data_IF_760826085242
#
_entry.id   IF_760826085242
#
_cell.length_a   1.000
_cell.length_b   1.000
_cell.length_c   1.000
_cell.angle_alpha   90.00
_cell.angle_beta   90.00
_cell.angle_gamma   90.00
#
_symmetry.space_group_name_H-M   'P 1'
#
loop_
_entity.id
_entity.type
_entity.pdbx_description
1 polymer ?
#
# COMPACT_ATOMS: atom_id res chain seq x y z
N UNK A 1 3.46 -28.38 -91.83
CA UNK A 1 2.83 -26.70 -92.11
C UNK A 1 1.90 -26.35 -91.77
N UNK A 2 1.76 -25.89 -90.37
CA UNK A 2 0.95 -24.95 -89.48
C UNK A 2 1.27 -24.15 -88.89
N UNK A 3 0.61 -23.05 -89.23
CA UNK A 3 1.26 -22.37 -88.23
C UNK A 3 0.43 -21.67 -87.06
N UNK A 4 1.31 -21.27 -86.18
CA UNK A 4 0.94 -21.15 -84.21
C UNK A 4 0.99 -19.75 -84.69
N UNK A 5 0.18 -19.39 -83.99
CA UNK A 5 -0.19 -17.83 -83.58
C UNK A 5 0.04 -17.49 -82.12
N UNK A 6 1.01 -16.81 -81.50
CA UNK A 6 1.49 -16.63 -80.24
C UNK A 6 0.12 -15.24 -79.91
N UNK A 7 -0.07 -15.84 -78.91
CA UNK A 7 -1.27 -15.09 -77.76
C UNK A 7 -0.59 -14.05 -76.82
N UNK A 8 0.06 -12.60 -76.81
CA UNK A 8 0.61 -12.03 -75.88
C UNK A 8 -0.07 -11.69 -74.71
N UNK A 9 -0.23 -12.68 -73.38
CA UNK A 9 -0.84 -11.73 -72.20
C UNK A 9 -0.31 -11.19 -71.19
N UNK A 10 -0.98 -9.95 -71.58
CA UNK A 10 -0.57 -8.71 -70.19
C UNK A 10 -0.79 -8.92 -68.95
N UNK A 11 0.48 -9.04 -68.27
CA UNK A 11 0.27 -8.88 -67.04
C UNK A 11 -0.11 -7.60 -66.39
N UNK A 12 -1.30 -7.76 -65.68
CA UNK A 12 -1.59 -6.48 -64.78
C UNK A 12 -1.41 -6.81 -63.37
N UNK A 13 -0.23 -5.62 -63.27
CA UNK A 13 0.66 -5.51 -61.95
C UNK A 13 -0.81 -4.76 -60.87
N UNK A 14 -1.28 -5.53 -60.34
CA UNK A 14 -2.54 -5.24 -58.85
C UNK A 14 -1.19 -4.57 -57.63
N UNK A 15 -1.15 -3.17 -57.93
CA UNK A 15 -0.36 -2.96 -56.41
C UNK A 15 -1.30 -3.18 -55.19
N UNK A 16 -1.33 -4.29 -54.88
CA UNK A 16 -2.03 -3.85 -53.20
C UNK A 16 -1.00 -2.70 -52.00
N UNK A 17 -1.36 -1.68 -52.34
CA UNK A 17 -1.35 -0.82 -50.79
C UNK A 17 -1.96 -1.46 -49.87
N UNK A 18 -0.37 -1.77 -48.93
CA UNK A 18 -0.80 -2.72 -47.50
C UNK A 18 -0.66 -1.52 -46.75
N UNK A 19 -2.02 -0.50 -46.09
CA UNK A 19 -1.77 0.61 -45.02
C UNK A 19 -1.24 -0.03 -43.49
N UNK A 20 -0.35 -0.16 -43.41
CA UNK A 20 0.08 -0.65 -41.89
C UNK A 20 -0.32 0.71 -40.76
N UNK A 21 -1.54 0.38 -40.52
CA UNK A 21 -1.95 1.45 -39.40
C UNK A 21 -0.74 0.75 -38.01
N UNK A 22 -0.29 1.79 -38.10
CA UNK A 22 0.61 1.80 -36.91
C UNK A 22 0.32 2.15 -35.68
N UNK A 23 -0.59 1.12 -34.60
CA UNK A 23 -1.40 0.72 -33.51
C UNK A 23 -0.16 1.68 -32.29
N UNK A 24 0.06 3.22 -32.88
CA UNK A 24 0.81 3.54 -31.24
C UNK A 24 -0.27 3.00 -29.80
N UNK A 25 0.31 1.91 -29.47
CA UNK A 25 0.08 1.80 -27.92
C UNK A 25 0.64 3.12 -27.38
N UNK A 26 -0.13 4.36 -26.70
CA UNK A 26 0.53 5.07 -25.85
C UNK A 26 0.69 4.73 -24.71
N UNK A 27 1.62 4.51 -24.21
CA UNK A 27 1.67 3.93 -22.94
C UNK A 27 2.07 5.00 -22.13
N UNK A 28 0.52 5.34 -21.31
CA UNK A 28 0.95 7.10 -20.79
C UNK A 28 1.75 6.15 -19.52
N UNK A 29 2.46 6.69 -19.32
CA UNK A 29 3.19 6.54 -17.86
C UNK A 29 2.68 6.63 -16.97
N UNK A 30 2.48 5.58 -16.10
CA UNK A 30 1.63 5.22 -14.73
C UNK A 30 2.34 6.90 -13.70
N UNK A 31 1.82 7.68 -13.68
CA UNK A 31 2.11 8.88 -13.15
C UNK A 31 2.59 8.39 -12.12
N UNK A 32 3.91 8.24 -11.02
CA UNK A 32 4.41 8.08 -9.96
C UNK A 32 4.04 8.84 -8.42
N UNK A 33 2.98 8.85 -8.88
CA UNK A 33 2.08 9.76 -7.89
C UNK A 33 0.71 9.46 -7.76
N UNK A 34 0.42 9.50 -6.68
CA UNK A 34 -1.27 8.70 -5.67
C UNK A 34 -1.42 10.13 -5.91
N UNK A 35 -3.37 9.94 -5.87
CA UNK A 35 -4.16 10.61 -5.65
C UNK A 35 -4.50 11.51 -4.96
N UNK A 36 -4.56 13.39 -4.37
CA UNK A 36 -4.17 13.95 -3.64
C UNK A 36 -5.51 13.56 -2.85
N UNK A 37 -5.10 13.51 -1.67
CA UNK A 37 -6.25 13.79 -0.65
C UNK A 37 -6.93 15.04 -1.09
N UNK A 38 -8.74 14.99 -1.01
CA UNK A 38 -9.92 15.86 -1.14
C UNK A 38 -10.85 15.90 -0.06
N UNK A 39 -10.46 16.83 0.53
CA UNK A 39 -12.03 16.68 1.74
C UNK A 39 -13.23 16.48 0.80
N UNK A 40 -14.09 15.79 1.43
CA UNK A 40 -15.54 15.93 0.92
C UNK A 40 -16.12 17.53 1.02
N UNK A 41 -16.98 17.50 -0.44
CA UNK A 41 -17.24 19.08 0.30
C UNK A 41 -19.10 19.19 0.49
N UNK A 42 -19.39 20.03 1.55
CA UNK A 42 -20.08 20.22 2.47
C UNK A 42 -21.51 20.14 1.30
N UNK A 43 -22.50 19.01 1.98
CA UNK A 43 -23.58 18.84 1.05
C UNK A 43 -23.51 17.82 0.05
N UNK A 44 -22.17 17.82 -0.30
CA UNK A 44 -22.09 16.32 -1.58
C UNK A 44 -22.97 15.02 -1.78
N UNK A 45 -22.70 15.26 -0.36
CA UNK A 45 -23.76 13.42 -0.20
C UNK A 45 -25.44 13.26 0.87
N UNK A 46 -25.53 14.84 0.41
CA UNK A 46 -26.98 15.27 1.08
C UNK A 46 -28.01 13.77 0.39
N UNK A 47 -28.38 13.21 0.94
CA UNK A 47 -29.83 11.75 0.57
C UNK A 47 -29.35 10.87 0.13
N UNK A 48 -28.00 10.77 0.68
CA UNK A 48 -26.93 9.40 0.29
C UNK A 48 -26.58 8.64 1.31
N UNK A 49 -27.19 7.40 1.48
CA UNK A 49 -26.65 6.64 2.39
C UNK A 49 -25.06 5.73 1.64
N UNK A 50 -24.26 5.96 2.82
CA UNK A 50 -22.89 5.17 2.70
C UNK A 50 -22.42 4.32 3.49
N UNK A 51 -21.94 3.43 3.26
CA UNK A 51 -21.39 2.12 4.44
C UNK A 51 -19.56 2.26 4.06
N UNK A 52 -19.42 1.58 5.86
CA UNK A 52 -17.92 1.02 5.70
C UNK A 52 -18.26 -0.76 6.25
N UNK A 53 -17.59 -1.30 5.91
CA UNK A 53 -17.19 -2.61 6.44
C UNK A 53 -15.70 -2.08 6.60
N UNK A 54 -15.37 -2.14 7.78
CA UNK A 54 -13.83 -1.78 8.23
C UNK A 54 -12.92 -2.57 9.16
N UNK A 55 -11.96 -2.64 8.91
CA UNK A 55 -11.05 -3.65 8.96
C UNK A 55 -10.89 -4.36 11.07
N UNK A 56 -10.66 -3.68 11.96
CA UNK A 56 -10.54 -4.04 12.83
C UNK A 56 -10.75 -2.58 13.80
N UNK A 57 -11.74 -2.07 14.47
CA UNK A 57 -11.60 -0.94 15.56
C UNK A 57 -10.19 -1.15 16.58
N UNK A 58 -10.15 -2.11 17.26
CA UNK A 58 -9.31 -2.51 17.62
C UNK A 58 -8.07 -2.07 17.51
N UNK A 59 -7.41 -2.23 15.96
CA UNK A 59 -6.42 -2.08 15.77
C UNK A 59 -6.44 -0.48 15.13
N UNK A 60 -5.39 -0.16 15.33
CA UNK A 60 -5.20 1.49 15.30
C UNK A 60 -5.49 1.93 13.72
N UNK A 61 -4.77 1.49 13.34
CA UNK A 61 -4.72 1.76 11.65
C UNK A 61 -6.24 1.65 11.29
N UNK A 62 -7.02 0.50 11.38
CA UNK A 62 -8.57 0.54 11.32
C UNK A 62 -9.12 1.33 11.80
N UNK A 63 -8.86 1.38 13.12
CA UNK A 63 -9.92 2.73 13.59
C UNK A 63 -9.74 3.90 13.16
N UNK A 64 -8.40 4.33 12.82
CA UNK A 64 -7.89 5.61 12.23
C UNK A 64 -8.80 6.00 10.48
N UNK A 65 -8.59 4.65 9.68
CA UNK A 65 -9.38 4.92 8.69
C UNK A 65 -11.28 5.02 8.54
N UNK A 66 -11.64 4.00 9.49
CA UNK A 66 -12.78 3.92 10.32
C UNK A 66 -13.18 5.62 10.56
N UNK A 67 -12.15 6.07 11.63
CA UNK A 67 -13.09 7.63 11.81
C UNK A 67 -12.27 8.81 11.00
N UNK A 68 -11.83 8.80 9.88
CA UNK A 68 -11.18 9.81 8.76
C UNK A 68 -12.40 9.06 7.71
N UNK A 69 -13.31 7.73 7.58
CA UNK A 69 -14.22 7.73 6.33
C UNK A 69 -15.74 8.50 7.23
N UNK A 70 -15.69 8.36 8.35
CA UNK A 70 -17.07 8.67 9.48
C UNK A 70 -16.71 10.29 9.41
N UNK A 71 -15.70 11.18 9.90
CA UNK A 71 -15.65 12.41 9.59
C UNK A 71 -15.92 12.90 8.32
N UNK A 72 -15.43 12.07 7.52
CA UNK A 72 -15.54 12.92 5.89
C UNK A 72 -17.26 12.87 5.52
N UNK A 73 -17.72 11.52 5.48
CA UNK A 73 -19.45 11.17 5.25
C UNK A 73 -20.18 11.83 6.01
N UNK A 74 -19.58 12.71 7.38
CA UNK A 74 -20.55 13.36 8.03
C UNK A 74 -20.83 14.86 7.29
N UNK A 75 -19.36 15.72 7.19
CA UNK A 75 -19.15 16.55 6.32
C UNK A 75 -19.63 16.69 4.88
N UNK A 76 -19.83 15.47 4.43
CA UNK A 76 -20.57 15.58 3.19
C UNK A 76 -22.06 15.68 3.69
N UNK A 77 -22.57 15.57 4.40
CA UNK A 77 -23.96 15.11 4.79
C UNK A 77 -24.44 14.08 4.33
N UNK A 78 -23.99 12.74 4.12
CA UNK A 78 -24.30 11.34 4.21
C UNK A 78 -24.53 11.07 5.42
N UNK A 79 -25.68 9.79 5.14
CA UNK A 79 -25.76 8.73 6.50
C UNK A 79 -24.54 7.91 5.89
N UNK A 80 -24.50 7.49 7.38
CA UNK A 80 -22.93 7.32 7.39
C UNK A 80 -23.86 5.72 8.24
N UNK A 81 -23.03 3.89 7.97
CA UNK A 81 -23.27 3.23 8.21
C UNK A 81 -22.20 2.39 8.88
N UNK A 82 -21.48 1.96 9.71
CA UNK A 82 -20.21 1.28 10.06
C UNK A 82 -20.91 0.00 10.40
N UNK A 83 -20.07 -1.09 9.79
CA UNK A 83 -19.60 -2.05 10.71
C UNK A 83 -18.71 -2.95 10.29
N UNK A 84 -17.96 -3.30 11.71
CA UNK A 84 -16.68 -3.48 12.13
C UNK A 84 -16.30 -5.04 11.54
N UNK A 85 -15.42 -5.36 10.68
CA UNK A 85 -15.29 -6.50 10.25
C UNK A 85 -14.10 -7.70 11.00
N UNK A 86 -13.78 -7.28 12.19
CA UNK A 86 -13.08 -7.73 12.89
C UNK A 86 -11.74 -8.70 12.43
N UNK A 87 -11.41 -8.91 11.16
CA UNK A 87 -10.51 -9.65 10.64
C UNK A 87 -10.84 -10.71 10.16
N UNK A 88 -12.47 -11.09 9.61
CA UNK A 88 -13.07 -11.71 9.92
C UNK A 88 -14.12 -12.16 8.61
N UNK A 89 -13.97 -13.20 7.72
CA UNK A 89 -14.61 -12.80 6.21
C UNK A 89 -16.75 -13.40 6.53
N UNK A 90 -16.75 -13.84 7.20
CA UNK A 90 -18.18 -14.34 7.77
C UNK A 90 -18.48 -13.29 8.51
N UNK A 91 -18.02 -12.23 9.12
CA UNK A 91 -18.42 -10.97 9.93
C UNK A 91 -18.77 -10.30 8.96
N UNK A 92 -17.72 -9.75 7.81
CA UNK A 92 -17.82 -8.86 7.15
C UNK A 92 -18.83 -9.46 5.78
N UNK A 93 -19.14 -11.02 5.25
CA UNK A 93 -20.55 -11.32 5.17
C UNK A 93 -21.49 -10.91 5.47
N UNK A 94 -22.10 -11.03 6.60
CA UNK A 94 -22.88 -10.34 7.62
C UNK A 94 -23.24 -8.95 7.13
N UNK A 95 -21.50 -7.91 7.38
CA UNK A 95 -21.84 -6.63 7.40
C UNK A 95 -22.28 -6.42 5.85
N UNK A 96 -22.25 -6.90 5.10
CA UNK A 96 -22.68 -6.86 3.42
C UNK A 96 -24.42 -6.97 3.44
N UNK A 97 -24.32 -8.19 3.72
CA UNK A 97 -25.90 -8.22 4.44
C UNK A 97 -26.71 -7.30 4.63
N UNK A 98 -26.05 -6.15 6.23
CA UNK A 98 -26.89 -5.72 6.60
C UNK A 98 -27.20 -4.15 6.05
N UNK A 99 -26.11 -3.73 5.09
CA UNK A 99 -25.88 -2.84 3.74
C UNK A 99 -26.91 -3.16 3.08
N UNK A 100 -27.27 -4.55 2.34
CA UNK A 100 -28.68 -4.76 1.60
C UNK A 100 -29.77 -4.15 2.44
N UNK A 101 -29.89 -4.60 3.61
CA UNK A 101 -30.94 -4.60 4.31
C UNK A 101 -31.50 -2.85 4.72
N UNK A 102 -30.42 -2.11 4.87
CA UNK A 102 -30.13 -0.70 5.21
C UNK A 102 -30.59 0.20 3.67
N UNK A 103 -30.40 -0.51 2.50
CA UNK A 103 -30.33 0.23 1.31
C UNK A 103 -29.07 1.05 1.24
N UNK A 104 -28.11 0.85 1.36
CA UNK A 104 -26.67 1.28 1.29
C UNK A 104 -26.57 1.65 -0.72
N UNK A 105 -26.12 3.03 -0.75
CA UNK A 105 -25.83 3.14 -2.21
C UNK A 105 -24.55 3.19 -2.76
N UNK A 106 -23.91 3.13 -1.70
CA UNK A 106 -22.47 2.71 -2.16
C UNK A 106 -21.21 2.75 -0.93
N UNK A 107 -20.27 1.61 -0.49
CA UNK A 107 -19.75 1.39 0.39
C UNK A 107 -18.15 0.99 0.08
N UNK A 108 -17.26 1.12 0.92
CA UNK A 108 -16.12 1.31 0.85
C UNK A 108 -15.84 -0.19 2.04
N UNK A 109 -15.11 -1.10 1.76
CA UNK A 109 -14.66 -2.26 2.07
C UNK A 109 -13.06 -2.31 2.49
N UNK A 110 -13.10 -2.91 3.52
CA UNK A 110 -11.79 -2.91 4.29
C UNK A 110 -12.11 -4.51 4.83
N UNK A 111 -12.38 -5.44 4.29
CA UNK A 111 -12.25 -6.93 4.17
C UNK A 111 -10.92 -7.22 4.59
N UNK A 112 -10.65 -8.03 5.66
CA UNK A 112 -8.96 -8.47 5.43
C UNK A 112 -8.94 -10.20 4.88
N UNK A 113 -10.09 -10.72 4.80
CA UNK A 113 -10.18 -12.04 4.04
C UNK A 113 -10.68 -11.70 2.35
N UNK A 114 -9.27 -11.82 1.74
CA UNK A 114 -9.52 -11.47 0.50
C UNK A 114 -10.04 -12.83 -0.41
N UNK A 115 -10.23 -14.12 0.28
CA UNK A 115 -10.99 -15.41 -0.26
C UNK A 115 -12.58 -15.42 0.09
N UNK A 116 -12.87 -14.73 1.40
CA UNK A 116 -14.30 -14.56 0.70
C UNK A 116 -14.92 -13.07 -0.22
N UNK A 117 -13.80 -12.34 -0.86
CA UNK A 117 -14.76 -11.37 -1.11
C UNK A 117 -15.69 -11.38 -2.25
N UNK A 118 -15.66 -12.49 -3.23
CA UNK A 118 -16.95 -13.27 -3.70
C UNK A 118 -18.13 -13.29 -3.58
N UNK A 119 -17.96 -14.06 -1.97
CA UNK A 119 -19.25 -14.36 -1.23
C UNK A 119 -19.79 -12.54 -0.75
N UNK A 120 -19.03 -11.74 -0.39
CA UNK A 120 -19.38 -10.52 0.23
C UNK A 120 -20.15 -9.52 -1.16
N UNK A 121 -19.73 -9.69 -2.18
CA UNK A 121 -20.16 -9.18 -2.85
C UNK A 121 -21.23 -9.72 -3.56
N UNK A 122 -21.83 -11.14 -3.44
CA UNK A 122 -23.06 -11.60 -4.06
C UNK A 122 -23.98 -11.61 -3.10
N UNK A 123 -23.34 -11.26 -1.74
CA UNK A 123 -24.31 -11.27 -0.35
C UNK A 123 -24.73 -9.50 -0.75
N UNK A 124 -24.08 -8.64 -0.51
CA UNK A 124 -23.99 -7.72 -0.41
C UNK A 124 -25.20 -6.49 -1.53
N UNK A 125 -25.37 -5.21 -1.53
CA UNK A 125 -25.96 -4.62 -2.39
C UNK A 125 -25.38 -4.36 -3.72
N UNK A 126 -26.28 -4.72 -5.14
CA UNK A 126 -25.32 -4.52 -6.19
C UNK A 126 -25.15 -2.45 -6.65
N UNK A 127 -24.09 -2.10 -5.61
CA UNK A 127 -24.15 -0.80 -5.78
C UNK A 127 -22.43 -0.49 -5.61
N UNK A 128 -21.92 0.78 -6.04
CA UNK A 128 -20.13 0.67 -6.66
C UNK A 128 -19.62 0.56 -4.61
N UNK A 129 -18.53 -0.06 -5.13
CA UNK A 129 -17.80 -0.55 -3.84
C UNK A 129 -16.19 0.16 -4.12
N UNK A 130 -15.65 0.72 -3.10
CA UNK A 130 -14.65 1.35 -3.41
C UNK A 130 -13.82 0.14 -2.54
N UNK A 131 -12.99 -0.86 -2.81
CA UNK A 131 -11.95 -1.79 -1.90
C UNK A 131 -10.84 -0.65 -1.43
N UNK A 132 -10.62 -1.06 -0.35
CA UNK A 132 -9.44 -0.60 1.06
C UNK A 132 -8.17 -1.45 0.97
N UNK A 133 -7.29 -1.37 0.81
CA UNK A 133 -5.78 -2.12 0.67
C UNK A 133 -5.81 -3.28 0.21
N UNK A 134 -7.21 -3.97 -0.10
CA UNK A 134 -6.89 -5.49 -0.29
C UNK A 134 -8.12 -5.52 -1.10
N UNK A 135 -7.69 -5.78 -2.46
CA UNK A 135 -9.01 -6.57 -3.31
C UNK A 135 -10.13 -6.87 -3.25
N UNK A 136 -11.34 -6.82 -3.53
CA UNK A 136 -12.68 -6.93 -3.15
C UNK A 136 -13.36 -7.42 -4.65
N UNK A 137 -12.78 -8.08 -5.43
CA UNK A 137 -13.17 -8.85 -6.67
C UNK A 137 -14.19 -10.07 -6.40
N UNK A 138 -15.41 -9.87 -7.31
CA UNK A 138 -15.21 -8.95 -8.49
C UNK A 138 -16.29 -8.15 -8.38
N UNK A 139 -16.67 -6.94 -7.31
CA UNK A 139 -17.94 -5.92 -7.56
C UNK A 139 -16.94 -4.85 -7.35
N UNK A 140 -15.72 -4.62 -7.07
CA UNK A 140 -15.15 -3.42 -6.57
C UNK A 140 -15.11 -2.34 -7.74
N UNK A 141 -15.62 -1.14 -7.88
CA UNK A 141 -15.27 -0.03 -8.75
C UNK A 141 -14.67 0.29 -9.31
N UNK A 142 -13.39 0.96 -8.02
CA UNK A 142 -12.33 1.15 -7.58
C UNK A 142 -11.55 0.72 -6.57
N UNK A 143 -10.10 0.68 -6.10
CA UNK A 143 -9.54 0.20 -5.37
C UNK A 143 -8.45 1.38 -4.61
N UNK A 144 -8.60 1.66 -3.60
CA UNK A 144 -8.16 2.62 -2.56
C UNK A 144 -6.97 1.96 -1.30
N UNK A 145 -5.61 2.60 -1.96
CA UNK A 145 -5.23 2.17 -1.17
C UNK A 145 -3.21 2.26 -1.47
N UNK A 146 -2.64 1.58 -0.43
CA UNK A 146 -0.75 1.84 -0.33
C UNK A 146 -0.12 1.02 -2.06
N UNK A 147 0.30 2.26 -2.63
CA UNK A 147 1.44 1.93 -3.55
C UNK A 147 2.38 1.42 -2.73
N UNK A 148 2.14 -0.16 -2.67
CA UNK A 148 3.17 -0.94 -1.05
C UNK A 148 4.64 -1.01 -2.20
N UNK A 149 4.79 -1.07 -3.26
CA UNK A 149 6.04 -1.42 -3.97
C UNK A 149 6.74 0.41 -3.69
N UNK A 150 6.26 1.49 -4.18
CA UNK A 150 6.55 2.73 -4.65
C UNK A 150 7.20 2.87 -2.80
N UNK A 151 5.75 2.67 -1.67
CA UNK A 151 6.24 2.61 -0.35
C UNK A 151 7.42 2.09 0.09
N UNK A 152 7.78 0.80 0.36
CA UNK A 152 8.93 0.34 0.14
C UNK A 152 10.80 0.95 -0.87
N UNK A 153 10.12 1.05 -1.94
CA UNK A 153 11.04 1.83 -2.31
C UNK A 153 11.94 3.03 -1.92
N UNK A 154 10.63 4.36 -1.29
CA UNK A 154 10.73 5.45 -1.00
C UNK A 154 11.70 4.97 0.32
N UNK A 155 11.37 4.28 1.57
CA UNK A 155 11.89 4.29 2.57
C UNK A 155 13.74 3.33 2.53
N UNK A 156 13.33 2.73 1.13
CA UNK A 156 14.65 1.72 1.09
C UNK A 156 15.67 2.60 0.70
N UNK A 157 15.08 3.58 -0.71
CA UNK A 157 16.04 4.91 -1.00
C UNK A 157 16.49 5.40 0.21
N UNK A 158 16.01 6.10 0.81
CA UNK A 158 16.20 7.24 2.27
C UNK A 158 17.73 6.19 3.17
N UNK A 159 17.19 4.89 3.33
CA UNK A 159 18.34 3.99 4.02
C UNK A 159 19.58 3.81 3.43
N UNK A 160 19.23 3.79 1.80
CA UNK A 160 20.79 3.61 0.73
C UNK A 160 21.24 4.87 1.06
N UNK A 161 20.26 6.27 0.90
CA UNK A 161 21.39 7.61 0.63
C UNK A 161 22.23 7.81 2.42
N UNK A 162 21.63 7.32 3.37
CA UNK A 162 22.03 7.57 4.78
C UNK A 162 23.44 6.59 4.85
N UNK A 163 23.18 5.27 4.02
CA UNK A 163 24.92 4.01 4.33
C UNK A 163 25.59 5.16 2.97
N UNK A 164 25.38 5.49 1.56
CA UNK A 164 26.16 5.86 1.16
C UNK A 164 26.64 7.26 1.36
N UNK A 165 26.30 8.11 2.47
CA UNK A 165 26.46 9.48 3.36
C UNK A 165 27.78 8.99 4.25
N UNK A 166 27.38 8.06 5.13
CA UNK A 166 27.92 7.61 6.46
C UNK A 166 28.59 6.34 6.26
N UNK A 167 28.73 5.71 5.33
CA UNK A 167 29.38 4.45 5.22
C UNK A 167 29.97 4.37 4.05
N UNK A 168 30.22 4.76 2.93
CA UNK A 168 30.14 4.77 1.54
C UNK A 168 29.69 3.13 1.25
N UNK A 169 28.25 2.98 1.87
CA UNK A 169 27.64 2.25 0.97
C UNK A 169 28.17 0.68 1.61
N UNK A 170 28.49 0.45 2.76
CA UNK A 170 29.43 -0.73 3.30
C UNK A 170 28.25 -1.12 5.02
N UNK A 171 27.77 -2.10 4.81
CA UNK A 171 27.03 -2.74 5.54
C UNK A 171 27.53 -4.38 5.84
N UNK A 172 26.85 -4.65 6.93
CA UNK A 172 27.18 -6.06 7.80
C UNK A 172 26.35 -7.29 7.29
N UNK A 173 25.01 -6.73 7.46
CA UNK A 173 23.78 -7.85 6.98
C UNK A 173 22.28 -6.40 6.53
N UNK A 174 21.76 -7.21 6.00
CA UNK A 174 20.19 -6.82 5.53
C UNK A 174 19.31 -7.55 5.82
N UNK A 175 18.77 -7.33 7.25
CA UNK A 175 17.37 -7.59 7.88
C UNK A 175 16.19 -7.50 7.22
N UNK A 176 15.37 -8.25 6.62
CA UNK A 176 14.51 -8.05 6.19
C UNK A 176 12.96 -8.52 6.99
N UNK A 177 12.01 -8.12 7.67
CA UNK A 177 11.40 -8.78 8.86
C UNK A 177 9.91 -8.60 7.54
N UNK A 178 9.54 -9.76 7.74
CA UNK A 178 8.34 -10.19 6.43
C UNK A 178 7.61 -10.40 7.24
N UNK A 179 5.75 -10.28 6.66
CA UNK A 179 4.63 -11.05 7.07
C UNK A 179 4.16 -11.51 5.84
N UNK A 180 4.69 -13.01 5.61
CA UNK A 180 4.00 -14.27 4.65
C UNK A 180 2.80 -14.51 4.77
N UNK A 181 1.72 -13.83 5.59
CA UNK A 181 0.36 -14.17 5.65
C UNK A 181 -0.37 -12.90 4.96
N UNK A 182 0.19 -11.94 4.76
CA UNK A 182 -0.36 -10.79 3.96
C UNK A 182 -0.07 -11.23 2.64
N UNK A 183 0.66 -11.73 2.24
CA UNK A 183 0.22 -12.25 0.50
C UNK A 183 1.16 -11.34 -0.69
N UNK A 184 0.88 -10.87 -1.43
CA UNK A 184 1.47 -9.75 -2.69
C UNK A 184 1.65 -8.47 -1.69
N UNK A 185 1.36 -8.10 -0.71
CA UNK A 185 1.88 -7.06 -0.02
C UNK A 185 2.78 -6.95 0.78
N UNK A 186 3.22 -8.23 1.11
CA UNK A 186 4.32 -8.69 1.73
C UNK A 186 5.59 -8.22 0.91
N UNK A 187 5.33 -8.89 -0.23
CA UNK A 187 6.37 -9.19 -1.49
C UNK A 187 6.59 -7.68 -2.21
N UNK A 188 5.63 -6.67 -2.06
CA UNK A 188 5.53 -5.64 -3.11
C UNK A 188 6.50 -5.12 -1.89
N UNK A 189 5.99 -4.72 -0.74
CA UNK A 189 6.52 -4.08 0.23
C UNK A 189 8.31 -3.82 0.52
N UNK A 190 8.37 -5.47 0.88
CA UNK A 190 9.69 -5.84 1.19
C UNK A 190 10.66 -5.53 -0.27
N UNK A 191 9.92 -6.05 -1.36
CA UNK A 191 11.08 -6.34 -2.70
C UNK A 191 11.02 -4.55 -2.62
N UNK A 192 10.35 -3.99 -2.39
CA UNK A 192 10.48 -2.35 -2.58
C UNK A 192 11.34 -1.85 -2.20
N UNK A 193 11.94 -1.50 -0.74
CA UNK A 193 13.19 -1.76 0.17
C UNK A 193 14.59 -2.59 -0.36
N UNK A 194 13.82 -3.51 -1.03
CA UNK A 194 15.29 -4.13 -1.69
C UNK A 194 15.45 -3.14 -3.05
N UNK A 195 14.85 -2.77 -3.54
CA UNK A 195 14.92 -2.07 -5.34
C UNK A 195 15.50 -0.76 -4.57
N UNK A 196 14.54 0.00 -3.74
CA UNK A 196 14.96 1.03 -3.29
C UNK A 196 16.51 1.24 -2.67
N UNK A 197 16.73 0.32 -1.92
CA UNK A 197 17.81 0.23 -1.46
C UNK A 197 19.34 0.11 -2.83
N UNK A 198 19.16 -0.63 -3.15
CA UNK A 198 20.00 -1.36 -4.72
C UNK A 198 19.85 -0.12 -5.85
N UNK A 199 18.89 1.07 -5.74
CA UNK A 199 19.39 1.92 -6.47
C UNK A 199 20.55 3.27 -5.93
N UNK A 200 20.90 3.05 -4.92
CA UNK A 200 21.74 3.76 -4.19
C UNK A 200 22.88 3.18 -4.10
N UNK A 201 22.83 2.23 -3.47
CA UNK A 201 24.11 1.59 -3.18
C UNK A 201 24.68 0.10 -3.58
N UNK A 202 23.37 -0.65 -5.24
CA UNK A 202 23.37 -1.49 -5.64
C UNK A 202 22.98 -2.68 -5.09
N UNK A 203 22.70 -3.99 -5.83
CA UNK A 203 22.00 -5.04 -4.99
C UNK A 203 22.85 -5.27 -4.12
N UNK A 204 22.03 -5.73 -3.30
CA UNK A 204 22.25 -6.81 -1.91
C UNK A 204 22.62 -7.95 -2.15
N UNK A 205 24.08 -8.31 -1.70
CA UNK A 205 23.91 -9.87 -1.72
C UNK A 205 23.59 -10.85 -0.93
N UNK A 206 23.35 -12.13 -1.33
CA UNK A 206 22.38 -12.98 -1.06
C UNK A 206 23.12 -13.43 0.28
N UNK A 207 24.38 -13.32 0.68
CA UNK A 207 24.95 -13.68 1.67
C UNK A 207 24.54 -12.58 2.96
N UNK A 208 24.27 -11.52 2.46
CA UNK A 208 23.98 -10.03 3.53
C UNK A 208 22.61 -10.28 3.71
N UNK A 209 21.63 -10.82 3.21
CA UNK A 209 20.32 -10.76 2.67
C UNK A 209 19.58 -11.74 3.75
N UNK A 210 18.95 -11.45 4.88
CA UNK A 210 18.08 -12.52 5.79
C UNK A 210 16.51 -11.92 5.75
N UNK A 211 15.83 -13.16 6.04
CA UNK A 211 14.42 -13.10 5.69
C UNK A 211 14.04 -13.69 6.99
N UNK A 212 12.81 -13.18 7.72
CA UNK A 212 12.38 -13.75 8.81
C UNK A 212 11.10 -13.40 8.80
N UNK A 213 10.02 -14.14 8.98
CA UNK A 213 8.38 -14.48 9.23
C UNK A 213 8.30 -13.52 10.34
N UNK A 214 8.58 -12.18 10.24
CA UNK A 214 8.59 -11.26 11.96
C UNK A 214 8.15 -10.18 11.93
N UNK A 215 7.32 -9.95 11.09
CA UNK A 215 6.90 -8.65 10.78
C UNK A 215 6.38 -7.78 11.59
N UNK A 216 5.65 -8.74 12.82
CA UNK A 216 4.82 -8.51 13.59
C UNK A 216 5.44 -7.78 15.05
N UNK A 217 5.07 -7.41 16.33
CA UNK A 217 5.91 -6.95 17.27
C UNK A 217 6.35 -7.86 18.00
N UNK A 218 5.47 -9.20 17.85
CA UNK A 218 5.82 -9.87 19.71
C UNK A 218 6.75 -11.05 18.48
N UNK A 219 6.55 -11.68 17.05
CA UNK A 219 7.33 -12.28 16.03
C UNK A 219 8.79 -11.36 15.71
N UNK A 220 9.02 -10.29 16.15
CA UNK A 220 10.23 -9.72 15.63
C UNK A 220 11.11 -9.30 17.20
N UNK A 221 10.13 -9.52 18.13
CA UNK A 221 10.54 -9.64 19.39
C UNK A 221 11.55 -11.29 19.78
N UNK A 222 10.59 -12.12 19.68
CA UNK A 222 11.36 -13.74 19.54
C UNK A 222 12.41 -13.76 18.63
N UNK A 223 12.46 -13.54 17.36
CA UNK A 223 13.58 -13.92 16.29
C UNK A 223 14.71 -12.99 16.43
N UNK A 224 14.66 -11.61 16.42
CA UNK A 224 15.73 -10.69 16.85
C UNK A 224 16.65 -10.50 17.68
N UNK A 225 16.83 -11.72 18.49
CA UNK A 225 17.82 -11.61 19.37
C UNK A 225 18.70 -12.87 18.68
N UNK A 226 18.46 -13.71 18.05
CA UNK A 226 19.04 -15.49 17.61
C UNK A 226 19.53 -14.58 16.75
N UNK A 227 18.76 -13.52 15.41
CA UNK A 227 19.59 -12.90 14.39
C UNK A 227 20.56 -12.12 14.69
N UNK A 228 20.79 -11.53 15.49
CA UNK A 228 21.69 -10.66 15.78
C UNK A 228 23.02 -11.37 16.39
N UNK A 229 22.96 -12.89 17.31
CA UNK A 229 23.70 -13.72 17.89
C UNK A 229 24.38 -14.80 16.54
N UNK A 230 24.08 -14.28 15.52
CA UNK A 230 24.70 -14.72 13.94
C UNK A 230 25.64 -13.70 13.57
N UNK A 231 25.46 -12.58 14.47
CA UNK A 231 26.37 -11.45 13.62
C UNK A 231 27.16 -10.32 14.46
N UNK A 232 27.86 -11.39 15.56
CA UNK A 232 28.83 -11.18 16.25
C UNK A 232 30.20 -9.84 16.32
N UNK A 233 29.94 -8.93 16.73
CA UNK A 233 30.73 -7.85 16.59
C UNK A 233 30.39 -7.18 15.28
N UNK A 234 29.05 -7.01 14.06
CA UNK A 234 28.78 -6.06 13.20
C UNK A 234 27.94 -5.28 13.88
N UNK A 235 27.85 -4.14 13.36
CA UNK A 235 27.15 -3.05 14.08
C UNK A 235 26.45 -2.04 12.51
N UNK A 236 26.98 -2.19 11.55
CA UNK A 236 26.01 -1.73 10.22
C UNK A 236 25.28 -2.72 9.81
N UNK A 237 23.87 -3.24 10.80
CA UNK A 237 22.68 -4.22 10.85
C UNK A 237 21.69 -3.37 9.77
N UNK A 238 21.68 -3.43 8.75
CA UNK A 238 20.24 -2.61 8.21
C UNK A 238 18.90 -3.64 8.39
N UNK A 239 18.11 -3.39 9.32
CA UNK A 239 16.73 -3.69 9.24
C UNK A 239 15.49 -3.04 9.05
N UNK A 240 14.92 -3.80 7.95
CA UNK A 240 13.12 -3.46 7.29
C UNK A 240 12.12 -4.02 8.01
N UNK A 241 11.28 -3.21 8.05
CA UNK A 241 9.90 -4.34 8.09
C UNK A 241 9.12 -3.90 7.58
N UNK A 242 7.73 -5.40 7.24
CA UNK A 242 6.76 -4.54 6.25
C UNK A 242 5.59 -3.59 6.98
N UNK A 243 6.10 -3.51 8.51
CA UNK A 243 5.39 -2.46 9.45
C UNK A 243 6.45 -1.64 10.46
N UNK A 244 5.65 -0.63 11.35
CA UNK A 244 6.45 -0.05 12.25
C UNK A 244 6.39 -1.17 13.50
N UNK A 245 5.41 -1.91 13.85
CA UNK A 245 5.61 -2.76 14.66
C UNK A 245 6.62 -3.88 14.68
N UNK A 246 7.05 -4.40 13.48
CA UNK A 246 8.13 -5.04 13.08
C UNK A 246 9.37 -4.12 13.68
N UNK A 247 9.74 -3.11 13.68
CA UNK A 247 10.81 -2.43 14.04
C UNK A 247 10.54 -2.03 15.08
N UNK A 248 9.46 -1.78 16.01
CA UNK A 248 9.22 -1.55 17.50
C UNK A 248 9.88 -2.69 18.34
N UNK A 249 9.51 -3.94 17.54
CA UNK A 249 9.86 -5.03 18.38
C UNK A 249 11.34 -5.86 18.47
N UNK A 250 12.14 -5.14 16.93
CA UNK A 250 13.65 -5.03 16.82
C UNK A 250 14.18 -4.43 17.38
N UNK A 251 13.73 -3.15 17.70
CA UNK A 251 14.47 -2.10 18.75
C UNK A 251 14.28 -2.70 20.11
N UNK A 252 13.53 -2.94 20.33
CA UNK A 252 13.26 -3.59 21.70
C UNK A 252 14.16 -4.84 22.41
N UNK A 253 14.14 -5.61 21.31
CA UNK A 253 14.89 -7.24 21.03
C UNK A 253 16.20 -6.83 21.08
N UNK A 254 16.80 -6.06 20.25
CA UNK A 254 18.10 -5.89 20.30
C UNK A 254 18.63 -4.92 21.21
N UNK A 255 18.13 -3.63 22.53
CA UNK A 255 17.83 -3.20 23.13
C UNK A 255 18.08 -4.18 24.66
N UNK A 256 17.27 -5.29 24.39
CA UNK A 256 17.72 -6.22 25.42
C UNK A 256 18.74 -7.21 25.53
N UNK A 257 19.29 -7.31 24.47
CA UNK A 257 21.14 -7.97 24.67
C UNK A 257 21.96 -6.92 23.78
N UNK A 258 21.78 -5.18 24.42
CA UNK A 258 22.78 -4.11 24.29
C UNK A 258 23.43 -4.02 22.81
N UNK A 259 22.41 -4.04 22.19
CA UNK A 259 22.81 -4.32 20.50
C UNK A 259 21.77 -2.98 19.73
N UNK A 260 21.10 -2.46 20.46
CA UNK A 260 20.28 -1.04 19.98
C UNK A 260 20.97 0.11 18.90
N UNK A 261 22.17 0.08 19.13
CA UNK A 261 23.33 1.03 18.16
C UNK A 261 23.72 0.10 17.16
N UNK A 262 23.59 -1.19 16.81
CA UNK A 262 24.40 -1.63 15.84
C UNK A 262 22.94 -1.83 15.00
N UNK A 263 21.83 -1.49 14.93
CA UNK A 263 20.75 -1.82 13.87
C UNK A 263 20.29 -0.25 13.82
N UNK A 264 20.01 -0.09 12.17
CA UNK A 264 19.61 0.54 11.32
C UNK A 264 18.41 0.73 10.66
N UNK A 265 17.36 1.02 11.08
CA UNK A 265 15.64 0.37 10.37
C UNK A 265 15.09 1.57 9.61
N UNK A 266 14.77 0.64 9.02
CA UNK A 266 13.23 1.56 8.21
C UNK A 266 11.93 0.64 8.21
N UNK A 267 10.81 1.34 8.26
CA UNK A 267 9.37 0.83 8.46
C UNK A 267 7.90 1.63 7.09
N UNK A 268 7.41 1.43 7.63
CA UNK A 268 6.23 1.63 6.91
C UNK A 268 5.19 1.37 8.06
N UNK A 269 4.57 2.85 7.19
CA UNK A 269 3.44 3.25 8.36
C UNK A 269 3.01 4.53 9.14
N UNK A 270 4.33 4.90 9.23
CA UNK A 270 4.35 5.99 10.54
C UNK A 270 3.24 6.24 10.84
N UNK A 271 2.43 5.33 12.10
CA UNK A 271 1.49 5.08 12.57
C UNK A 271 1.94 5.67 13.87
N UNK A 272 0.46 6.61 14.51
CA UNK A 272 1.02 7.84 15.80
C UNK A 272 1.65 6.61 17.08
N UNK A 273 1.78 5.66 17.16
CA UNK A 273 2.06 4.92 18.45
C UNK A 273 3.83 4.89 18.07
N UNK A 274 4.22 5.39 17.19
CA UNK A 274 5.77 5.41 16.79
C UNK A 274 6.34 6.75 16.50
N UNK A 275 5.74 7.61 16.67
CA UNK A 275 6.47 8.94 15.98
C UNK A 275 6.97 9.64 16.68
N UNK A 276 7.21 9.23 17.68
CA UNK A 276 8.09 9.28 19.25
C UNK A 276 9.42 8.68 18.67
N UNK A 277 9.90 7.72 18.47
CA UNK A 277 10.28 6.47 18.08
C UNK A 277 11.16 7.25 16.51
N UNK A 278 10.44 7.56 15.97
CA UNK A 278 10.93 8.30 14.76
C UNK A 278 11.60 9.37 15.21
N UNK A 279 11.19 10.30 15.56
CA UNK A 279 11.42 11.35 15.99
C UNK A 279 12.54 11.75 16.75
N UNK A 280 12.95 10.65 18.23
CA UNK A 280 13.65 10.68 18.93
C UNK A 280 15.25 10.15 18.53
N UNK A 281 14.69 8.81 17.50
CA UNK A 281 15.31 7.93 17.50
C UNK A 281 16.22 7.68 15.85
N UNK A 282 17.65 8.08 15.95
CA UNK A 282 18.65 8.32 14.95
C UNK A 282 19.40 6.98 14.19
N UNK A 283 18.88 5.94 14.84
CA UNK A 283 18.81 4.94 13.63
C UNK A 283 17.45 4.52 13.31
N UNK A 284 16.45 5.10 13.62
CA UNK A 284 14.94 4.94 12.96
C UNK A 284 15.10 5.62 11.60
N UNK A 285 15.63 5.29 10.67
CA UNK A 285 16.38 6.03 9.10
C UNK A 285 14.72 6.67 8.58
N UNK A 286 13.86 5.84 8.47
CA UNK A 286 12.82 6.07 7.59
C UNK A 286 11.65 5.46 8.09
N UNK A 287 10.30 6.16 7.96
CA UNK A 287 9.21 5.20 7.56
C UNK A 287 8.42 6.14 6.51
N UNK A 288 7.85 5.40 5.62
CA UNK A 288 6.55 5.55 4.75
C UNK A 288 5.47 5.95 5.38
N UNK A 289 4.94 6.87 5.51
CA UNK A 289 3.76 7.68 6.01
C UNK A 289 2.46 7.11 5.10
N UNK A 290 1.32 6.42 5.73
CA UNK A 290 0.21 5.80 5.00
C UNK A 290 -1.20 7.09 5.25
N UNK A 291 -0.53 7.56 6.25
CA UNK A 291 -1.80 8.72 6.74
C UNK A 291 -3.29 8.00 6.50
N UNK A 292 -3.57 7.10 7.67
CA UNK A 292 -5.23 6.28 7.81
C UNK A 292 -5.98 7.12 8.00
N UNK A 293 -5.41 8.45 9.20
CA UNK A 293 -6.52 9.32 9.41
C UNK A 293 -7.00 10.09 8.57
N UNK A 294 -6.42 9.97 7.23
CA UNK A 294 -6.86 10.72 6.07
C UNK A 294 -7.60 9.57 4.98
N UNK A 295 -7.52 8.35 5.15
CA UNK A 295 -8.18 7.82 3.86
C UNK A 295 -9.90 8.42 3.62
N UNK A 296 -10.33 8.46 4.64
CA UNK A 296 -11.61 9.39 3.90
C UNK A 296 -11.46 10.50 2.93
N UNK A 297 -10.73 11.21 3.58
CA UNK A 297 -10.57 12.49 2.26
C UNK A 297 -10.22 11.82 0.61
N UNK A 298 -10.10 10.85 0.64
CA UNK A 298 -10.05 10.04 -0.85
C UNK A 298 -11.48 9.34 -0.83
N UNK A 299 -11.68 8.21 -0.21
CA UNK A 299 -13.15 7.66 -0.16
C UNK A 299 -13.72 8.14 -0.31
N UNK A 300 -14.46 8.68 0.84
CA UNK A 300 -15.89 9.40 0.48
C UNK A 300 -15.95 10.15 -0.75
N UNK A 301 -15.05 11.29 -1.17
CA UNK A 301 -15.59 11.84 -2.15
C UNK A 301 -15.56 11.30 -3.80
N UNK A 302 -14.66 10.34 -3.70
CA UNK A 302 -14.85 9.64 -5.02
C UNK A 302 -15.85 8.39 -4.73
N UNK A 303 -16.43 7.74 -3.78
CA UNK A 303 -17.47 6.74 -2.92
C UNK A 303 -18.90 7.69 -3.85
N UNK A 304 -19.23 9.10 -3.04
CA UNK A 304 -20.06 10.15 -3.93
C UNK A 304 -19.94 9.97 -5.68
N UNK A 305 -18.87 10.02 -6.00
CA UNK A 305 -18.90 10.49 -7.14
C UNK A 305 -19.32 9.46 -8.04
N UNK A 306 -18.61 8.05 -7.87
CA UNK A 306 -19.17 6.88 -8.21
C UNK A 306 -20.59 6.77 -8.04
N UNK A 307 -21.45 6.73 -7.11
CA UNK A 307 -22.80 6.76 -6.65
C UNK A 307 -23.74 7.68 -7.61
N UNK A 308 -22.81 9.01 -7.88
CA UNK A 308 -23.79 10.00 -8.99
C UNK A 308 -23.19 9.82 -10.57
N UNK A 309 -22.75 8.46 -10.84
CA UNK A 309 -22.27 8.13 -12.11
C UNK A 309 -21.04 8.96 -12.89
N UNK A 310 -20.36 9.33 -12.21
CA UNK A 310 -19.05 9.69 -12.94
C UNK A 310 -18.40 9.09 -12.50
N UNK A 311 -16.94 9.30 -13.71
CA UNK A 311 -16.23 8.26 -13.93
C UNK A 311 -15.06 8.76 -13.08
N UNK A 312 -14.32 8.00 -11.75
CA UNK A 312 -13.27 7.60 -11.10
C UNK A 312 -12.23 6.79 -12.01
N UNK A 313 -10.71 7.24 -11.43
CA UNK A 313 -9.80 6.77 -11.74
C UNK A 313 -9.87 5.45 -10.66
N UNK A 314 -10.08 3.91 -11.32
CA UNK A 314 -9.81 2.85 -10.77
C UNK A 314 -8.98 2.50 -9.36
N UNK A 315 -7.19 2.95 -10.20
CA UNK A 315 -6.66 3.26 -8.91
C UNK A 315 -6.19 4.30 -7.83
N UNK A 316 -6.77 4.26 -6.34
CA UNK A 316 -6.86 4.96 -5.67
C UNK A 316 -5.82 5.13 -5.27
N UNK A 317 -4.46 5.35 -5.34
CA UNK A 317 -3.03 5.06 -4.93
C UNK A 317 -3.05 6.61 -3.79
N UNK A 318 -2.92 5.84 -2.63
CA UNK A 318 -2.32 6.83 -1.90
C UNK A 318 -0.64 7.72 -1.80
N UNK A 319 -1.00 8.89 -2.02
CA UNK A 319 0.58 9.70 -1.85
C UNK A 319 1.09 9.42 -0.97
N UNK A 320 2.54 8.34 -0.88
CA UNK A 320 2.94 8.22 0.57
C UNK A 320 3.95 9.70 0.46
N UNK A 321 5.14 9.43 1.82
CA UNK A 321 5.37 10.63 1.85
C UNK A 321 6.98 9.80 3.00
N UNK A 322 8.32 9.80 2.34
CA UNK A 322 9.13 9.12 3.25
C UNK A 322 9.24 10.39 4.38
N UNK A 323 8.96 10.03 5.63
CA UNK A 323 8.97 9.96 6.90
C UNK A 323 10.34 10.04 8.07
N UNK A 324 11.21 10.79 8.78
CA UNK A 324 12.19 10.87 9.83
C UNK A 324 12.20 11.48 10.45
N UNK A 325 13.12 11.72 11.47
CA UNK A 325 13.21 12.88 12.88
C UNK A 325 13.45 13.94 12.21
N UNK A 326 13.60 14.17 11.04
CA UNK A 326 14.05 15.86 10.94
C UNK A 326 12.91 16.57 9.73
N UNK A 327 11.67 15.45 9.55
CA UNK A 327 10.50 16.09 8.95
C UNK A 327 9.11 15.52 9.60
N UNK A 328 9.32 14.65 10.19
CA UNK A 328 8.37 14.01 10.98
C UNK A 328 7.09 15.69 11.19
N UNK A 329 7.40 16.59 12.00
CA UNK A 329 6.89 17.68 12.71
C UNK A 329 6.01 18.52 11.82
N UNK A 330 6.86 18.68 10.29
CA UNK A 330 5.98 18.83 9.38
C UNK A 330 5.24 17.90 8.92
N UNK A 331 4.52 16.57 8.69
CA UNK A 331 3.58 15.91 8.56
C UNK A 331 2.65 15.58 9.52
N UNK A 332 3.01 15.35 10.50
CA UNK A 332 2.17 15.12 12.02
C UNK A 332 2.43 16.15 12.97
N UNK A 333 1.49 16.17 13.80
CA UNK A 333 1.47 16.98 15.24
C UNK A 333 1.98 15.68 16.10
N UNK A 334 3.43 15.99 16.44
CA UNK A 334 3.89 15.27 17.23
C UNK A 334 4.23 15.65 18.35
N UNK A 335 3.90 15.36 19.62
CA UNK A 335 3.98 15.79 21.23
C UNK A 335 3.99 14.78 22.26
N UNK A 336 5.15 15.21 23.40
CA UNK A 336 5.54 14.15 24.41
C UNK A 336 5.85 13.71 23.85
N UNK A 337 7.03 13.49 23.36
CA UNK A 337 8.19 13.13 23.42
C UNK A 337 9.30 13.89 23.99
#
# INVERSE_FOLDING_TARGET
MKVVSSSKARLGVVAALAISALITIQIVPASAGGVDFRKAVAGSGKGITIGLIGLDDSIGFGKDVHDSIEREAKKAGAKFVFCDGKLKGDVALACAKTFKLKKVQGYLNFNADAAASAAICKAGPQVPVIAIDIEQDPCQSAFMGADNANAGASTGKAIGNYFKKNFNCEYDAFISLEDYGVGIANELRMGGYRDGFASVCGAIPAAKLKKYDAGRLDKALEVMPDALTTLPGKNKIIVVAINDQGIQGAFSAAKAVGREKDIWAGSQGAEKTVWCDIKTNDHWLGATAYFPERYGEIGVPYLIDLIKGKKVPFQLKIKHVAINGTNIDKNFKVTGC
#
